data_IF_530816085591
#
_entry.id   IF_530816085591
#
_cell.length_a   1.000
_cell.length_b   1.000
_cell.length_c   1.000
_cell.angle_alpha   90.00
_cell.angle_beta   90.00
_cell.angle_gamma   90.00
#
_symmetry.space_group_name_H-M   'P 1'
#
loop_
_entity.id
_entity.type
_entity.pdbx_description
1 polymer ?
#
# COMPACT_ATOMS: atom_id res chain seq x y z
N UNK A 1 1.74 5.21 -5.63
CA UNK A 1 0.53 5.52 -4.41
C UNK A 1 -0.15 6.78 -3.71
N UNK A 2 0.46 8.15 -4.97
CA UNK A 2 0.37 9.67 -4.18
C UNK A 2 -1.05 9.51 -4.32
N UNK A 3 -1.87 8.93 -5.04
CA UNK A 3 -3.13 9.86 -5.51
C UNK A 3 -4.40 9.31 -4.61
N UNK A 4 -4.07 8.89 -3.23
CA UNK A 4 -4.82 8.24 -2.22
C UNK A 4 -4.49 9.53 -1.05
N UNK A 5 -2.87 9.85 -0.87
CA UNK A 5 -2.90 10.97 -0.22
C UNK A 5 -3.60 12.62 -0.49
N UNK A 6 -3.82 12.41 -1.59
CA UNK A 6 -5.01 13.53 -1.98
C UNK A 6 -6.85 13.42 -1.22
N UNK A 7 -6.82 14.72 0.14
CA UNK A 7 -8.22 14.16 0.44
C UNK A 7 -9.47 14.81 -0.25
N UNK A 8 -9.32 15.36 -1.39
CA UNK A 8 -10.16 15.02 -2.55
C UNK A 8 -10.19 13.76 -3.30
N UNK A 9 -8.79 13.10 -3.68
CA UNK A 9 -9.41 11.23 -3.98
C UNK A 9 -9.93 10.64 -3.19
N UNK A 10 -9.70 10.83 -2.08
CA UNK A 10 -9.68 10.01 -0.72
C UNK A 10 -11.42 10.05 -0.42
N UNK A 11 -12.05 11.22 -0.25
CA UNK A 11 -13.36 11.86 -0.38
C UNK A 11 -14.31 11.13 -1.59
N UNK A 12 -13.95 11.42 -2.24
CA UNK A 12 -14.19 10.71 -3.68
C UNK A 12 -14.38 8.94 -3.85
N UNK A 13 -13.39 8.53 -3.67
CA UNK A 13 -13.64 7.27 -3.71
C UNK A 13 -14.37 6.52 -2.43
N UNK A 14 -14.15 6.99 -1.15
CA UNK A 14 -14.95 6.99 0.08
C UNK A 14 -16.52 6.89 -0.74
N UNK A 15 -17.02 7.97 -1.35
CA UNK A 15 -18.18 8.06 -1.87
C UNK A 15 -18.38 6.91 -2.75
N UNK A 16 -18.03 6.13 -3.74
CA UNK A 16 -17.99 5.58 -5.19
C UNK A 16 -17.51 4.30 -5.41
N UNK A 17 -16.13 4.02 -4.35
CA UNK A 17 -15.88 2.64 -4.83
C UNK A 17 -15.09 1.92 -3.33
N UNK A 18 -15.17 0.85 -3.57
CA UNK A 18 -14.24 0.09 -2.08
C UNK A 18 -13.48 0.23 -1.89
N UNK A 19 -12.29 0.91 -1.33
CA UNK A 19 -10.77 1.12 -1.53
C UNK A 19 -10.05 -0.12 -0.36
N UNK A 20 -9.04 -0.55 -0.96
CA UNK A 20 -8.03 -1.69 -0.57
C UNK A 20 -6.52 -1.49 -0.79
N UNK A 21 -6.46 -1.46 0.77
CA UNK A 21 -5.01 -0.79 1.23
C UNK A 21 -4.15 -2.37 1.27
N UNK A 22 -2.93 -2.57 0.46
CA UNK A 22 -2.07 -3.79 0.44
C UNK A 22 -0.59 -3.13 1.22
N UNK A 23 -1.52 -3.57 2.73
CA UNK A 23 -0.17 -3.20 3.86
C UNK A 23 0.69 -4.41 3.80
N UNK A 24 2.07 -4.18 4.56
CA UNK A 24 3.28 -4.75 4.09
C UNK A 24 4.28 -4.14 5.21
N UNK A 25 4.86 -5.21 6.10
CA UNK A 25 6.25 -4.39 6.71
C UNK A 25 7.09 -3.35 6.07
N UNK A 26 7.97 -3.17 6.33
CA UNK A 26 9.28 -2.20 5.84
C UNK A 26 10.60 -3.05 5.35
N UNK A 27 10.37 -4.08 5.88
CA UNK A 27 11.60 -5.01 5.30
C UNK A 27 10.92 -5.58 3.81
N UNK A 28 9.72 -6.45 3.85
CA UNK A 28 8.86 -6.37 2.89
C UNK A 28 9.02 -5.50 1.58
N UNK A 29 8.97 -4.63 1.97
CA UNK A 29 8.56 -3.46 1.05
C UNK A 29 10.38 -2.73 0.50
N UNK A 30 10.70 -3.05 1.70
CA UNK A 30 12.57 -2.50 0.99
C UNK A 30 13.16 -3.40 0.39
N UNK A 31 12.43 -5.11 0.39
CA UNK A 31 13.09 -6.45 -0.69
C UNK A 31 12.56 -5.67 -1.55
N UNK A 32 11.32 -5.57 -2.35
CA UNK A 32 10.38 -5.19 -3.32
C UNK A 32 11.17 -3.86 -4.06
N UNK A 33 11.41 -2.71 -3.82
CA UNK A 33 11.57 -1.58 -4.02
C UNK A 33 13.34 -1.35 -4.15
N UNK A 34 14.05 -2.04 -3.41
CA UNK A 34 15.53 -1.83 -3.55
C UNK A 34 16.43 -2.50 -4.72
N UNK A 35 15.49 -3.48 -5.39
CA UNK A 35 16.27 -3.77 -6.95
C UNK A 35 15.91 -3.05 -7.99
N UNK A 36 15.17 -1.80 -7.88
CA UNK A 36 14.79 -1.14 -9.31
C UNK A 36 15.19 0.29 -8.88
N UNK A 37 16.50 1.09 -9.75
CA UNK A 37 17.01 2.43 -9.38
C UNK A 37 15.79 3.47 -10.23
N UNK A 38 14.36 2.92 -10.24
CA UNK A 38 13.61 3.99 -11.19
C UNK A 38 13.16 4.74 -10.46
N UNK A 39 12.96 4.68 -9.06
CA UNK A 39 12.62 4.84 -7.81
C UNK A 39 12.87 6.37 -7.30
N UNK A 40 12.48 7.22 -7.50
CA UNK A 40 12.97 8.75 -7.37
C UNK A 40 12.87 9.12 -5.99
N UNK A 41 12.14 8.74 -5.56
CA UNK A 41 12.21 9.43 -4.07
C UNK A 41 13.39 8.34 -3.24
N UNK A 42 13.70 7.05 -3.52
CA UNK A 42 14.47 6.38 -2.92
C UNK A 42 16.45 6.97 -3.76
N UNK A 43 16.21 7.88 -4.41
CA UNK A 43 17.62 8.73 -5.34
C UNK A 43 18.11 9.39 -3.94
N UNK A 44 17.88 8.95 -2.59
CA UNK A 44 18.24 10.12 -1.67
C UNK A 44 19.35 9.28 -1.11
N UNK A 45 20.42 9.19 0.04
CA UNK A 45 21.27 9.59 1.16
C UNK A 45 20.15 8.40 2.24
N UNK A 46 20.59 7.32 2.50
CA UNK A 46 20.06 6.45 2.98
C UNK A 46 18.57 5.85 3.05
N UNK A 47 18.69 5.68 1.72
CA UNK A 47 16.96 5.11 0.93
C UNK A 47 16.16 4.18 2.19
N UNK A 48 16.58 3.22 2.84
CA UNK A 48 15.54 2.57 3.93
C UNK A 48 15.59 3.48 4.79
N UNK A 49 16.41 4.65 5.56
CA UNK A 49 15.30 5.84 6.14
C UNK A 49 14.50 6.48 5.54
N UNK A 50 14.50 6.69 4.50
CA UNK A 50 13.50 7.44 3.32
C UNK A 50 12.51 6.48 3.27
N UNK A 51 12.92 5.21 3.04
CA UNK A 51 11.31 4.52 2.42
C UNK A 51 10.45 4.25 4.41
N UNK A 52 11.41 4.20 5.16
CA UNK A 52 10.71 4.29 6.69
C UNK A 52 9.90 5.54 6.93
N UNK A 53 9.95 6.82 7.02
CA UNK A 53 9.60 7.80 6.97
C UNK A 53 8.39 7.78 6.06
N UNK A 54 8.70 7.47 4.97
CA UNK A 54 6.97 7.64 4.18
C UNK A 54 6.76 6.25 4.54
N UNK A 55 6.57 5.62 5.23
CA UNK A 55 6.19 4.43 5.46
C UNK A 55 4.80 5.34 6.93
N UNK A 56 5.43 5.48 7.71
CA UNK A 56 5.36 5.81 8.68
C UNK A 56 4.59 6.89 8.59
N UNK A 57 4.88 8.44 7.66
CA UNK A 57 4.20 9.48 7.43
C UNK A 57 2.63 9.00 6.64
N UNK A 58 2.65 7.88 5.83
CA UNK A 58 1.01 7.68 4.89
C UNK A 58 0.59 6.41 5.98
N UNK A 59 1.26 6.02 6.48
CA UNK A 59 -0.30 4.59 7.34
C UNK A 59 -1.11 5.37 8.07
N UNK A 60 -1.13 6.30 8.31
CA UNK A 60 -2.53 6.90 9.22
C UNK A 60 -3.54 7.14 8.48
N UNK A 61 -3.01 7.76 6.63
CA UNK A 61 -3.99 7.98 5.71
C UNK A 61 -4.49 6.85 5.06
N UNK A 62 -3.46 5.62 4.83
CA UNK A 62 -3.75 4.34 4.11
C UNK A 62 -4.58 3.68 5.06
N UNK A 63 -4.97 3.88 6.10
CA UNK A 63 -5.54 2.90 7.24
C UNK A 63 -6.83 3.44 7.51
N UNK A 64 -7.35 4.89 6.35
CA UNK A 64 -8.60 5.30 6.49
C UNK A 64 -9.48 4.53 5.11
N UNK A 65 -8.47 3.32 4.29
CA UNK A 65 -9.29 2.40 3.69
C UNK A 65 -10.19 1.63 4.22
N UNK A 66 -11.12 0.81 3.69
CA UNK A 66 -12.68 0.20 3.89
C UNK A 66 -11.98 -1.27 4.30
N UNK A 67 -10.93 -1.57 2.95
CA UNK A 67 -10.52 -3.32 3.30
C UNK A 67 -8.71 -2.62 3.66
N UNK A 68 -8.71 -3.39 4.69
CA UNK A 68 -6.72 -3.87 4.86
C UNK A 68 -6.76 -5.36 4.41
N UNK A 69 -5.55 -5.59 3.71
CA UNK A 69 -5.13 -6.80 3.38
C UNK A 69 -3.03 -7.03 3.56
N UNK A 70 -3.24 -8.09 4.78
CA UNK A 70 -2.03 -8.03 4.77
C UNK A 70 -1.16 -8.58 3.74
N UNK A 71 -0.47 -8.15 2.75
CA UNK A 71 -0.03 -8.72 1.42
C UNK A 71 1.35 -9.58 1.54
N UNK A 72 2.49 -9.55 3.13
CA UNK A 72 3.40 -9.82 3.48
C UNK A 72 4.37 -10.36 2.28
N UNK A 73 5.39 -11.52 2.52
CA UNK A 73 5.35 -11.92 1.15
C UNK A 73 5.24 -12.91 0.44
N UNK A 74 4.23 -13.17 0.08
CA UNK A 74 3.10 -14.41 -0.36
C UNK A 74 3.14 -13.29 -1.94
N UNK A 75 2.46 -14.41 -2.70
CA UNK A 75 2.02 -14.40 -4.12
C UNK A 75 1.10 -13.18 -4.41
N UNK A 76 1.07 -12.75 -5.48
CA UNK A 76 0.39 -11.63 -5.62
C UNK A 76 -1.41 -12.37 -5.45
N UNK A 77 -2.01 -13.50 -5.77
CA UNK A 77 -2.87 -14.15 -5.96
C UNK A 77 -3.30 -14.46 -4.89
N UNK A 78 -2.59 -14.35 -3.85
CA UNK A 78 -3.22 -14.55 -2.19
C UNK A 78 -3.75 -13.51 -1.91
N UNK A 79 -3.05 -12.36 -2.14
CA UNK A 79 -3.89 -10.87 -1.76
C UNK A 79 -5.14 -10.92 -2.93
N UNK A 80 -4.91 -11.06 -4.10
CA UNK A 80 -5.92 -11.12 -5.21
C UNK A 80 -7.17 -11.96 -3.96
N UNK A 81 -7.04 -13.31 -3.79
CA UNK A 81 -8.24 -14.26 -3.43
C UNK A 81 -8.79 -13.41 -1.83
N UNK A 82 -7.61 -13.64 -1.12
CA UNK A 82 -7.71 -12.44 0.45
C UNK A 82 -9.17 -11.26 -0.23
N UNK A 83 -8.82 -10.33 -1.21
CA UNK A 83 -9.52 -8.94 -1.45
C UNK A 83 -10.95 -9.68 -2.15
N UNK A 84 -11.05 -10.71 -2.86
CA UNK A 84 -12.32 -11.26 -3.14
C UNK A 84 -12.67 -11.82 -2.09
N UNK A 85 -12.35 -12.58 -1.78
CA UNK A 85 -13.01 -13.08 0.12
C UNK A 85 -13.63 -12.38 0.89
N UNK A 86 -12.88 -10.83 1.11
CA UNK A 86 -13.45 -9.85 2.09
C UNK A 86 -14.27 -8.71 1.25
N UNK A 87 -14.43 -8.88 -0.21
CA UNK A 87 -15.55 -8.29 -0.69
C UNK A 87 -16.84 -9.14 -1.36
N UNK A 88 -16.72 -10.55 -0.69
CA UNK A 88 -17.76 -11.19 -0.34
C UNK A 88 -18.01 -12.07 -1.59
N UNK A 89 -16.81 -12.12 -2.77
CA UNK A 89 -16.85 -12.65 -4.26
C UNK A 89 -16.21 -14.13 -4.03
N UNK A 90 -16.88 -15.36 -3.16
CA UNK A 90 -16.53 -16.53 -2.86
C UNK A 90 -16.72 -17.35 -4.33
N UNK A 91 -16.36 -18.16 -5.03
CA UNK A 91 -16.59 -18.78 -5.85
C UNK A 91 -16.48 -20.61 -4.93
#
# INVERSE_FOLDING_TARGET
GGAYLDPTTRALLKEKATTVWLRADLETIWKRVSRRDTRPLLKKPNPKQVLADLAAAREPIYAEADIVIDSGDAPASDAVRKIREALGLTV
#
